data_IF_664533275908
#
_entry.id   IF_664533275908
#
_cell.length_a   1.000
_cell.length_b   1.000
_cell.length_c   1.000
_cell.angle_alpha   90.00
_cell.angle_beta   90.00
_cell.angle_gamma   90.00
#
_symmetry.space_group_name_H-M   'P 1'
#
loop_
_entity.id
_entity.type
_entity.pdbx_description
1 polymer ?
#
# COMPACT_ATOMS: atom_id res chain seq x y z
N UNK A 1 23.66 17.84 -27.57
CA UNK A 1 23.28 17.19 -26.25
C UNK A 1 21.86 16.94 -26.65
N UNK A 2 21.85 16.00 -25.39
CA UNK A 2 20.54 15.24 -25.60
C UNK A 2 19.44 16.43 -25.37
N UNK A 3 18.31 16.28 -26.59
CA UNK A 3 17.39 17.18 -26.58
C UNK A 3 16.31 16.77 -25.02
N UNK A 4 16.32 18.31 -24.13
CA UNK A 4 15.47 18.22 -23.22
C UNK A 4 14.24 18.38 -23.73
N UNK A 5 13.34 17.61 -23.42
CA UNK A 5 12.31 18.05 -23.33
C UNK A 5 11.15 18.74 -22.47
N UNK A 6 11.56 19.53 -22.83
CA UNK A 6 10.54 20.87 -21.93
C UNK A 6 8.92 20.51 -22.32
N UNK A 7 8.26 19.70 -21.75
CA UNK A 7 7.04 19.10 -22.04
C UNK A 7 6.08 20.15 -20.79
N UNK A 8 5.86 21.21 -21.68
CA UNK A 8 4.75 21.96 -20.86
C UNK A 8 4.50 21.14 -19.62
N UNK A 9 5.31 22.31 -18.41
CA UNK A 9 4.68 22.42 -17.38
C UNK A 9 3.41 23.03 -17.11
N UNK A 10 2.26 22.59 -16.40
CA UNK A 10 1.06 23.37 -16.57
C UNK A 10 1.26 24.08 -15.21
N UNK A 11 1.78 25.51 -15.14
CA UNK A 11 1.96 26.08 -14.39
C UNK A 11 0.69 27.18 -13.89
N UNK A 12 -0.20 26.90 -13.09
CA UNK A 12 -0.95 28.01 -12.61
C UNK A 12 -1.37 27.96 -11.20
N UNK A 13 -1.14 28.94 -10.37
CA UNK A 13 -0.39 28.75 -9.27
C UNK A 13 -2.27 28.61 -8.06
N UNK A 14 -2.34 28.06 -7.61
CA UNK A 14 -3.47 27.55 -6.73
C UNK A 14 -4.03 26.00 -7.41
N UNK A 15 -3.18 25.64 -8.47
CA UNK A 15 -3.73 23.89 -9.04
C UNK A 15 -2.44 23.22 -8.87
N UNK A 16 -2.82 21.85 -8.55
CA UNK A 16 -1.96 20.58 -8.83
C UNK A 16 -2.42 20.05 -10.09
N UNK A 17 -1.54 19.73 -10.68
CA UNK A 17 -1.85 19.00 -11.88
C UNK A 17 -1.42 17.81 -12.11
N UNK A 18 -2.38 16.75 -12.68
CA UNK A 18 -1.90 15.56 -12.56
C UNK A 18 -1.76 14.95 -14.12
N UNK A 19 -1.17 14.28 -14.58
CA UNK A 19 -0.90 13.47 -15.85
C UNK A 19 -1.24 12.09 -15.54
N UNK A 20 -2.52 11.42 -15.95
CA UNK A 20 -2.83 9.63 -15.69
C UNK A 20 -2.49 9.12 -17.20
N UNK A 21 -1.67 8.47 -17.51
CA UNK A 21 -2.12 7.44 -18.81
C UNK A 21 -2.56 6.39 -18.20
N UNK A 22 -3.78 5.85 -19.10
CA UNK A 22 -4.37 4.27 -18.67
C UNK A 22 -4.68 3.80 -19.91
N UNK A 23 -4.65 2.70 -19.63
CA UNK A 23 -5.23 1.64 -20.45
C UNK A 23 -6.89 1.50 -20.57
N UNK A 24 -7.62 1.84 -19.39
CA UNK A 24 -8.71 1.65 -18.78
C UNK A 24 -9.73 2.68 -19.54
N UNK A 25 -11.19 1.92 -19.60
CA UNK A 25 -12.31 3.27 -20.04
C UNK A 25 -12.93 3.12 -18.96
N UNK A 26 -12.21 4.11 -18.31
CA UNK A 26 -13.42 4.65 -17.21
C UNK A 26 -13.13 6.53 -17.43
N UNK A 27 -14.51 6.94 -16.57
CA UNK A 27 -14.66 8.34 -16.70
C UNK A 27 -13.44 8.91 -16.08
N UNK A 28 -12.94 10.36 -16.21
CA UNK A 28 -11.82 11.14 -15.80
C UNK A 28 -12.23 10.94 -14.20
N UNK A 29 -13.07 11.20 -13.70
CA UNK A 29 -12.87 10.78 -11.94
C UNK A 29 -12.69 9.87 -10.79
N UNK A 30 -13.57 8.58 -12.01
CA UNK A 30 -13.14 7.31 -11.67
C UNK A 30 -11.78 6.62 -11.55
N UNK A 31 -10.48 7.59 -12.69
CA UNK A 31 -9.73 7.46 -13.49
C UNK A 31 -8.43 8.08 -12.24
N UNK A 32 -9.04 8.90 -11.78
CA UNK A 32 -8.17 9.98 -10.71
C UNK A 32 -8.40 9.38 -9.08
N UNK A 33 -9.39 8.54 -8.67
CA UNK A 33 -9.99 7.80 -7.96
C UNK A 33 -8.74 6.20 -7.83
N UNK A 34 -9.13 5.84 -9.10
CA UNK A 34 -8.29 4.88 -9.16
C UNK A 34 -6.76 4.89 -9.02
N UNK A 35 -6.25 6.01 -9.73
CA UNK A 35 -4.92 6.74 -9.71
C UNK A 35 -4.63 6.77 -7.76
N UNK A 36 -5.31 7.40 -7.37
CA UNK A 36 -5.01 8.00 -5.76
C UNK A 36 -5.13 6.82 -4.85
N UNK A 37 -5.70 5.36 -5.34
CA UNK A 37 -5.39 4.56 -5.01
C UNK A 37 -4.43 3.71 -4.45
N UNK A 38 -3.27 4.33 -5.58
CA UNK A 38 -2.28 3.55 -4.70
C UNK A 38 -1.36 4.27 -3.66
N UNK A 39 -1.63 5.39 -2.80
CA UNK A 39 -1.06 5.39 -1.81
C UNK A 39 -1.56 4.44 -0.94
N UNK A 40 -2.01 3.99 -0.61
CA UNK A 40 -2.66 2.46 -0.30
C UNK A 40 -1.57 1.40 -0.24
N UNK A 41 -1.16 1.00 -1.43
CA UNK A 41 -0.70 0.35 -1.84
C UNK A 41 0.96 0.96 -0.84
N UNK A 42 1.31 2.11 -1.29
CA UNK A 42 2.70 2.54 -0.43
C UNK A 42 2.69 2.58 0.91
N UNK A 43 0.86 2.56 1.36
CA UNK A 43 1.16 2.06 3.21
C UNK A 43 1.04 0.70 3.25
N UNK A 44 1.03 -0.02 2.35
CA UNK A 44 0.99 -1.61 2.77
C UNK A 44 2.61 -1.97 2.76
N UNK A 45 3.19 -1.35 2.03
CA UNK A 45 4.93 -1.62 2.04
C UNK A 45 5.47 -0.83 2.78
N UNK A 46 5.20 0.49 3.33
CA UNK A 46 5.97 0.89 4.81
C UNK A 46 5.26 0.17 6.07
N UNK A 47 4.49 -0.56 6.16
CA UNK A 47 3.93 -1.49 7.12
C UNK A 47 4.76 -2.45 7.26
N UNK A 48 4.64 -3.38 5.86
CA UNK A 48 5.38 -4.40 5.61
C UNK A 48 7.27 -4.36 5.78
N UNK A 49 7.86 -3.20 5.59
CA UNK A 49 9.12 -2.78 5.86
C UNK A 49 9.23 -2.29 7.57
N UNK A 50 8.46 -1.75 8.04
CA UNK A 50 8.26 -1.46 9.65
C UNK A 50 7.88 -2.58 10.96
N UNK A 51 7.03 -3.44 10.16
CA UNK A 51 6.70 -4.34 11.02
C UNK A 51 6.69 -5.99 10.54
N UNK A 52 6.88 -5.91 9.20
CA UNK A 52 7.43 -7.35 9.02
C UNK A 52 9.02 -7.47 8.23
N UNK A 53 9.54 -6.39 8.36
CA UNK A 53 11.22 -6.25 8.52
C UNK A 53 11.69 -6.58 6.81
N UNK A 54 10.50 -6.15 5.82
CA UNK A 54 10.59 -6.54 4.75
C UNK A 54 11.63 -6.23 3.94
N UNK A 55 12.37 -5.00 4.49
CA UNK A 55 13.46 -4.39 3.37
C UNK A 55 14.74 -5.43 3.81
N UNK A 56 14.68 -6.25 5.12
CA UNK A 56 15.84 -6.89 5.51
C UNK A 56 16.37 -7.78 4.44
N UNK A 57 17.75 -8.27 4.79
CA UNK A 57 18.80 -9.23 3.53
C UNK A 57 19.63 -10.17 4.50
N UNK A 58 18.75 -11.11 4.72
CA UNK A 58 19.50 -12.01 5.96
C UNK A 58 20.75 -13.02 5.44
N UNK A 59 20.37 -13.23 3.80
CA UNK A 59 21.75 -13.96 3.31
C UNK A 59 22.22 -13.61 1.69
N UNK A 60 23.45 -14.06 1.44
CA UNK A 60 24.12 -13.97 0.59
C UNK A 60 23.40 -14.25 -0.98
N UNK A 61 22.41 -15.53 -0.71
CA UNK A 61 22.16 -16.25 -1.89
C UNK A 61 20.16 -15.11 -2.22
N UNK A 62 19.73 -15.78 -3.74
CA UNK A 62 19.11 -14.80 -3.70
C UNK A 62 18.04 -15.97 -3.14
N UNK A 63 17.89 -17.05 -3.38
CA UNK A 63 16.63 -17.69 -3.13
C UNK A 63 16.61 -17.38 -1.10
N UNK A 64 17.64 -17.46 -0.83
CA UNK A 64 17.17 -17.24 0.81
C UNK A 64 16.52 -16.03 1.06
N UNK A 65 16.91 -15.12 0.21
CA UNK A 65 16.48 -13.65 0.43
C UNK A 65 14.98 -13.69 -0.02
N UNK A 66 14.59 -14.05 -1.24
CA UNK A 66 13.31 -14.49 -1.75
C UNK A 66 12.39 -15.39 -0.19
N UNK A 67 13.12 -16.44 -0.12
CA UNK A 67 11.99 -17.52 0.88
C UNK A 67 11.61 -16.06 2.19
N UNK A 68 12.65 -15.47 2.49
CA UNK A 68 12.52 -14.30 3.56
C UNK A 68 11.16 -13.21 3.41
N UNK A 69 11.56 -12.77 2.30
CA UNK A 69 10.60 -11.74 1.67
C UNK A 69 9.36 -12.66 1.57
N UNK A 70 8.97 -13.86 0.97
CA UNK A 70 7.92 -14.37 1.00
C UNK A 70 7.10 -15.00 2.91
N UNK A 71 8.24 -15.15 3.76
CA UNK A 71 7.59 -15.25 4.78
C UNK A 71 7.26 -14.06 5.46
N UNK A 72 7.83 -12.93 5.21
CA UNK A 72 7.49 -11.42 5.84
C UNK A 72 5.93 -11.53 5.23
N UNK A 73 5.51 -11.70 3.74
CA UNK A 73 4.85 -11.24 3.66
C UNK A 73 3.39 -12.29 4.04
N UNK A 74 3.55 -13.27 4.25
CA UNK A 74 2.66 -14.84 4.37
C UNK A 74 2.26 -14.13 6.16
N UNK A 75 3.34 -13.81 6.94
CA UNK A 75 3.36 -13.59 8.31
C UNK A 75 2.14 -12.15 8.05
N UNK A 76 2.30 -10.91 7.54
CA UNK A 76 1.96 -10.13 7.36
C UNK A 76 0.35 -10.42 6.85
N UNK A 77 -0.05 -11.07 6.14
CA UNK A 77 -1.57 -11.56 5.37
C UNK A 77 -2.27 -12.77 6.45
N UNK A 78 -1.36 -13.41 7.30
CA UNK A 78 -1.77 -14.10 8.42
C UNK A 78 -3.23 -13.05 9.23
N UNK A 79 -1.77 -12.26 9.86
CA UNK A 79 -1.99 -11.23 11.09
C UNK A 79 -3.49 -10.37 10.29
N UNK A 80 -3.29 -10.10 9.07
CA UNK A 80 -4.66 -9.00 8.38
C UNK A 80 -5.83 -10.12 8.62
N UNK A 81 -5.65 -11.33 7.99
CA UNK A 81 -6.45 -12.42 8.13
C UNK A 81 -7.12 -12.96 9.56
N UNK A 82 -6.42 -12.82 10.68
CA UNK A 82 -7.14 -12.86 11.81
C UNK A 82 -7.40 -11.57 12.54
N UNK A 83 -6.98 -11.13 12.17
CA UNK A 83 -7.96 -9.05 12.84
C UNK A 83 -9.07 -9.10 11.63
N UNK A 84 -9.35 -9.73 10.79
CA UNK A 84 -10.64 -9.82 10.29
C UNK A 84 -11.18 -10.48 10.53
N UNK A 85 -11.27 -11.50 10.91
CA UNK A 85 -11.57 -12.78 12.12
C UNK A 85 -12.72 -12.28 13.11
N UNK A 86 -11.58 -11.52 14.07
CA UNK A 86 -11.60 -10.86 15.47
C UNK A 86 -12.36 -9.88 15.88
N UNK A 87 -12.68 -8.51 14.77
CA UNK A 87 -12.79 -7.43 14.63
C UNK A 87 -14.11 -7.09 13.86
N UNK A 88 -15.02 -6.64 14.55
CA UNK A 88 -16.02 -6.17 13.35
C UNK A 88 -15.81 -4.95 12.74
N UNK A 89 -16.39 -4.93 11.34
CA UNK A 89 -16.37 -4.06 10.39
C UNK A 89 -16.21 -2.54 10.93
N UNK A 90 -15.34 -2.08 10.73
CA UNK A 90 -15.23 -0.23 11.19
C UNK A 90 -16.08 0.64 10.56
N UNK A 91 -15.54 0.28 9.11
CA UNK A 91 -16.19 1.36 7.75
C UNK A 91 -16.86 0.56 7.08
N UNK A 92 -18.02 1.63 6.30
CA UNK A 92 -19.07 1.29 4.84
C UNK A 92 -17.89 1.02 3.81
N UNK A 93 -17.63 0.16 2.80
CA UNK A 93 -17.04 0.41 1.24
C UNK A 93 -17.22 1.67 0.99
N UNK A 94 -16.27 2.57 0.38
CA UNK A 94 -16.42 3.51 -0.14
C UNK A 94 -15.63 3.86 -1.29
N UNK A 95 -15.97 5.00 -2.41
CA UNK A 95 -15.20 4.84 -3.65
C UNK A 95 -13.78 4.72 -3.75
N UNK A 96 -12.85 5.28 -2.88
CA UNK A 96 -11.83 4.99 -2.30
C UNK A 96 -11.12 3.47 -1.80
N UNK A 97 -11.99 2.60 -1.73
CA UNK A 97 -11.45 1.29 -1.29
C UNK A 97 -10.89 1.16 -0.14
N UNK A 98 -11.08 2.05 0.35
CA UNK A 98 -10.14 1.54 1.84
C UNK A 98 -10.47 0.50 2.39
N UNK A 99 -9.79 -0.14 3.52
CA UNK A 99 -10.16 -1.19 4.02
C UNK A 99 -11.37 -1.22 5.11
N UNK A 100 -12.41 -2.24 5.00
CA UNK A 100 -13.34 -1.72 5.90
C UNK A 100 -13.06 -1.95 7.12
N UNK A 101 -11.70 -2.71 7.59
CA UNK A 101 -11.07 -3.03 9.15
C UNK A 101 -10.50 -1.93 9.09
N UNK A 102 -10.13 -0.79 10.64
CA UNK A 102 -9.00 -0.21 10.91
C UNK A 102 -7.94 -1.56 11.64
N UNK A 103 -6.94 -1.71 10.84
CA UNK A 103 -6.13 -2.87 11.49
C UNK A 103 -5.02 -2.21 12.14
N UNK A 104 -4.70 -3.10 13.45
CA UNK A 104 -3.92 -3.00 14.11
C UNK A 104 -2.47 -2.76 13.55
N UNK A 105 -1.19 -2.57 14.14
CA UNK A 105 0.15 -2.98 14.16
C UNK A 105 0.52 -4.42 14.74
N UNK A 106 0.75 -5.25 13.29
CA UNK A 106 1.67 -6.82 13.61
C UNK A 106 1.79 -7.24 15.26
N UNK A 107 2.67 -5.95 15.64
CA UNK A 107 3.28 -6.24 16.97
C UNK A 107 2.42 -5.78 18.05
N UNK A 108 1.05 -4.77 18.08
CA UNK A 108 0.31 -4.60 18.85
C UNK A 108 -0.95 -5.31 18.90
N UNK A 109 -1.37 -6.63 18.31
CA UNK A 109 -1.76 -7.73 18.49
C UNK A 109 -1.52 -8.37 19.32
N UNK A 110 -0.41 -8.71 19.64
CA UNK A 110 0.06 -9.50 20.13
C UNK A 110 -0.07 -9.26 21.83
N UNK A 111 -0.17 -7.67 21.98
CA UNK A 111 -0.49 -6.99 23.48
C UNK A 111 -2.01 -7.43 23.96
N UNK A 112 -2.61 -7.30 22.97
CA UNK A 112 -4.46 -7.90 23.35
C UNK A 112 -4.45 -9.36 23.86
N UNK A 113 -4.05 -9.92 24.08
CA UNK A 113 -3.57 -11.24 24.95
C UNK A 113 -3.14 -11.15 25.79
N UNK A 114 -1.99 -10.20 26.55
CA UNK A 114 -1.53 -10.43 28.06
C UNK A 114 -2.19 -9.59 29.46
N UNK A 115 -3.62 -9.63 29.11
CA UNK A 115 -4.66 -8.64 30.02
C UNK A 115 -6.39 -9.24 30.10
#
# INVERSE_FOLDING_TARGET
>A
GPVQLDLFEPYEYGYEFKVIVTNKDLTAAHLVDYHSGRGSQEGVFGELKTQCHMDYIPVRKRCGNETYLLASLFAYNLTRDLQMQLEPPTRTTTRKRSAVLSFNAPVDFRLHRAS
#
